data_IF_678984102771
#
_entry.id   IF_678984102771
#
_cell.length_a   1.000
_cell.length_b   1.000
_cell.length_c   1.000
_cell.angle_alpha   90.00
_cell.angle_beta   90.00
_cell.angle_gamma   90.00
#
_symmetry.space_group_name_H-M   'P 1'
#
loop_
_entity.id
_entity.type
_entity.pdbx_description
1 polymer ?
#
# COMPACT_ATOMS: atom_id res chain seq x y z
N UNK A 1 26.10 -37.24 -6.31
CA UNK A 1 25.59 -35.82 -5.41
C UNK A 1 24.99 -34.86 -6.58
N UNK A 2 23.46 -34.55 -6.42
CA UNK A 2 22.83 -33.53 -6.89
C UNK A 2 23.05 -32.23 -6.51
N UNK A 3 23.11 -31.13 -7.07
CA UNK A 3 23.46 -29.91 -6.96
C UNK A 3 22.30 -29.30 -6.26
N UNK A 4 22.15 -28.89 -5.26
CA UNK A 4 21.36 -28.31 -4.49
C UNK A 4 21.28 -26.73 -4.57
N UNK A 5 19.86 -27.01 -5.65
CA UNK A 5 19.73 -25.58 -6.67
C UNK A 5 19.08 -24.90 -4.99
N UNK A 6 19.60 -23.65 -5.23
CA UNK A 6 18.71 -22.34 -3.99
C UNK A 6 17.49 -22.48 -4.28
N UNK A 7 16.81 -22.50 -3.35
CA UNK A 7 15.07 -22.09 -3.54
C UNK A 7 15.37 -20.51 -3.95
N UNK A 8 14.73 -19.50 -4.82
CA UNK A 8 14.03 -18.37 -5.02
C UNK A 8 13.75 -18.10 -3.68
N UNK A 9 14.28 -17.46 -2.74
CA UNK A 9 13.79 -17.02 -1.70
C UNK A 9 12.79 -15.50 -2.16
N UNK A 10 11.42 -16.06 -2.39
CA UNK A 10 10.52 -14.55 -3.00
C UNK A 10 10.80 -13.63 -2.40
N UNK A 11 11.43 -13.09 -3.00
CA UNK A 11 11.61 -11.34 -2.43
C UNK A 11 10.29 -10.89 -2.32
N UNK A 12 9.80 -10.40 -1.19
CA UNK A 12 8.31 -10.16 -1.05
C UNK A 12 8.62 -8.71 -1.60
N UNK A 13 8.01 -8.27 -2.64
CA UNK A 13 8.13 -7.07 -3.18
C UNK A 13 7.67 -5.78 -2.28
N UNK A 14 8.73 -4.60 -2.16
CA UNK A 14 8.07 -3.70 -1.49
C UNK A 14 6.87 -3.40 -1.82
N UNK A 15 6.01 -2.96 -0.61
CA UNK A 15 4.57 -3.02 -0.17
C UNK A 15 4.47 -1.14 -1.05
N UNK A 16 3.99 -1.65 -2.19
CA UNK A 16 4.29 0.11 -3.19
C UNK A 16 2.90 0.37 -2.89
N UNK A 17 2.28 1.46 -2.64
CA UNK A 17 1.08 2.11 -3.32
C UNK A 17 0.57 1.97 -4.73
N UNK A 18 -0.80 0.95 -5.27
CA UNK A 18 -0.75 0.88 -6.48
C UNK A 18 -1.87 1.80 -6.25
N UNK A 19 -2.06 2.82 -7.65
CA UNK A 19 -3.64 3.65 -7.98
C UNK A 19 -3.37 3.17 -9.20
N UNK A 20 -5.15 3.16 -8.78
CA UNK A 20 -6.21 2.28 -9.70
C UNK A 20 -7.55 3.36 -10.10
N UNK A 21 -6.95 4.03 -11.33
CA UNK A 21 -8.30 5.19 -11.61
C UNK A 21 -9.87 4.44 -11.34
N UNK A 22 -10.72 4.94 -10.93
CA UNK A 22 -12.09 4.64 -10.67
C UNK A 22 -12.81 5.55 -11.47
N UNK A 23 -12.63 6.79 -11.81
CA UNK A 23 -13.26 7.87 -12.24
C UNK A 23 -12.51 9.00 -13.05
N UNK A 24 -12.98 9.74 -14.09
CA UNK A 24 -11.76 10.97 -14.62
C UNK A 24 -11.30 11.93 -13.39
N UNK A 25 -11.80 12.11 -12.31
CA UNK A 25 -11.47 12.88 -11.43
C UNK A 25 -11.23 12.06 -9.90
N UNK A 26 -11.11 10.87 -9.82
CA UNK A 26 -10.85 9.91 -8.74
C UNK A 26 -9.92 8.85 -8.79
N UNK A 27 -9.22 8.92 -8.21
CA UNK A 27 -8.03 7.86 -7.82
C UNK A 27 -8.08 7.43 -6.52
N UNK A 28 -7.70 5.34 -6.98
CA UNK A 28 -7.92 5.23 -5.58
C UNK A 28 -6.51 4.37 -5.32
N UNK A 29 -5.91 4.72 -3.69
CA UNK A 29 -4.83 4.23 -3.57
C UNK A 29 -5.34 2.66 -2.74
N UNK A 30 -4.48 2.01 -3.24
CA UNK A 30 -4.13 0.60 -2.65
C UNK A 30 -2.87 -0.05 -2.06
N UNK A 31 -2.90 -0.51 -0.78
CA UNK A 31 -1.52 -0.60 -0.75
C UNK A 31 -1.19 -2.09 -0.22
N UNK A 32 -0.53 -3.27 -0.81
CA UNK A 32 -0.67 -4.52 0.02
C UNK A 32 -1.84 -5.02 -0.02
N UNK A 33 -2.58 -4.86 -0.86
CA UNK A 33 -4.22 -4.94 -1.27
C UNK A 33 -5.05 -4.93 -0.49
N UNK A 34 -4.95 -3.43 0.38
CA UNK A 34 -5.45 -2.97 1.61
C UNK A 34 -6.18 -1.14 0.38
N UNK A 35 -7.11 -0.99 1.39
CA UNK A 35 -7.45 0.10 0.75
C UNK A 35 -6.46 1.34 1.61
N UNK A 36 -5.78 2.66 1.03
CA UNK A 36 -4.92 3.03 1.35
C UNK A 36 -5.62 4.61 1.53
N UNK A 37 -6.34 4.51 0.49
CA UNK A 37 -7.35 6.48 0.40
C UNK A 37 -7.87 6.70 -0.78
N UNK A 38 -7.93 8.21 -0.99
CA UNK A 38 -8.79 8.20 -2.48
C UNK A 38 -7.65 9.89 -2.57
N UNK A 39 -7.57 10.21 -3.83
CA UNK A 39 -6.91 11.53 -4.55
C UNK A 39 -8.31 11.84 -5.32
N UNK A 40 -8.84 12.60 -5.13
CA UNK A 40 -9.98 13.36 -6.09
C UNK A 40 -9.12 14.81 -6.21
N UNK A 41 -9.54 15.23 -7.75
CA UNK A 41 -9.15 16.02 -8.63
C UNK A 41 -10.70 16.98 -8.58
N UNK A 42 -10.75 18.05 -8.03
CA UNK A 42 -11.43 19.38 -8.43
C UNK A 42 -11.49 19.89 -9.37
N UNK A 43 -12.37 20.58 -10.49
CA UNK A 43 -12.81 21.56 -11.28
C UNK A 43 -11.53 22.67 -11.25
N UNK A 44 -10.96 23.24 -9.65
CA UNK A 44 -9.99 24.20 -9.70
C UNK A 44 -8.51 23.48 -10.40
N UNK A 45 -8.76 22.25 -10.68
CA UNK A 45 -7.10 21.37 -10.89
C UNK A 45 -6.27 21.18 -9.27
N UNK A 46 -7.27 21.30 -8.32
CA UNK A 46 -6.36 20.73 -6.66
C UNK A 46 -6.62 19.38 -6.45
N UNK A 47 -5.95 18.65 -6.04
CA UNK A 47 -5.87 17.24 -5.54
C UNK A 47 -5.86 17.40 -4.37
N UNK A 48 -7.43 16.86 -4.07
CA UNK A 48 -7.79 16.66 -2.47
C UNK A 48 -7.06 15.04 -2.05
N UNK A 49 -6.71 14.91 -1.46
CA UNK A 49 -5.91 13.56 -0.83
C UNK A 49 -7.19 13.06 0.53
N UNK A 50 -7.73 12.26 0.59
CA UNK A 50 -8.11 10.75 1.62
C UNK A 50 -7.82 9.99 1.91
N UNK A 51 -7.17 9.50 3.72
CA UNK A 51 -6.77 8.49 4.10
C UNK A 51 -7.88 7.45 3.70
N UNK A 52 -7.68 6.70 4.45
CA UNK A 52 -8.29 4.99 4.66
C UNK A 52 -9.34 5.03 4.89
N UNK A 53 -9.93 6.55 5.73
CA UNK A 53 -11.40 6.24 6.75
C UNK A 53 -11.54 7.95 6.52
N UNK A 54 -11.41 8.31 4.87
CA UNK A 54 -11.75 9.51 4.33
C UNK A 54 -11.82 10.92 5.03
N UNK A 55 -10.78 10.99 6.16
CA UNK A 55 -10.16 12.31 6.49
C UNK A 55 -9.59 12.97 5.09
N UNK A 56 -9.79 13.97 5.38
CA UNK A 56 -8.51 15.08 4.42
C UNK A 56 -7.07 15.00 4.77
N UNK A 57 -6.37 14.60 4.11
CA UNK A 57 -4.78 14.54 4.73
C UNK A 57 -4.11 16.03 4.01
N UNK A 58 -4.41 15.96 2.60
CA UNK A 58 -3.56 16.59 1.78
C UNK A 58 -4.06 17.86 0.85
N UNK A 59 -4.15 19.27 0.31
CA UNK A 59 -4.76 19.35 -0.45
C UNK A 59 -3.85 20.22 -1.54
N UNK A 60 -3.41 19.91 -3.09
CA UNK A 60 -2.09 20.16 -2.94
C UNK A 60 -2.83 19.78 -4.93
N UNK A 61 -1.80 21.15 -5.65
CA UNK A 61 -1.73 21.13 -6.99
C UNK A 61 -0.92 20.15 -7.98
N UNK A 62 0.06 19.56 -7.00
CA UNK A 62 0.80 18.32 -7.43
C UNK A 62 0.60 17.09 -7.27
N UNK A 63 0.41 16.38 -7.97
CA UNK A 63 0.22 14.65 -7.77
C UNK A 63 1.25 14.47 -6.90
N UNK A 64 2.64 14.77 -7.41
CA UNK A 64 3.35 14.05 -6.57
C UNK A 64 3.80 14.05 -5.27
N UNK A 65 3.34 15.30 -4.79
CA UNK A 65 2.87 15.50 -3.80
C UNK A 65 1.89 14.91 -2.77
N UNK A 66 0.44 14.72 -3.66
CA UNK A 66 -0.34 14.23 -3.26
C UNK A 66 0.03 12.55 -2.70
N UNK A 67 0.51 11.96 -3.99
CA UNK A 67 0.73 10.80 -3.67
C UNK A 67 2.36 10.21 -2.37
N UNK A 68 2.83 11.14 -2.56
CA UNK A 68 3.44 10.90 -1.14
C UNK A 68 3.58 11.15 0.04
N UNK A 69 2.24 12.14 0.18
CA UNK A 69 1.29 11.91 1.39
C UNK A 69 0.75 11.02 1.80
N UNK A 70 0.35 10.39 0.96
CA UNK A 70 -0.58 8.96 1.03
C UNK A 70 0.45 7.52 1.27
N UNK A 71 1.58 7.93 0.91
CA UNK A 71 2.78 7.11 0.83
C UNK A 71 2.67 7.22 2.76
N UNK A 72 3.20 8.44 2.83
CA UNK A 72 3.88 8.62 4.41
C UNK A 72 2.53 8.02 5.29
N UNK A 73 1.49 8.64 5.24
CA UNK A 73 0.37 8.40 5.29
C UNK A 73 -0.30 6.71 5.60
N UNK A 74 0.19 6.04 4.80
CA UNK A 74 -0.01 4.86 4.72
C UNK A 74 0.59 4.22 6.30
N UNK A 75 -0.52 3.75 7.44
CA UNK A 75 0.06 3.23 8.90
C UNK A 75 1.12 1.93 8.43
N UNK A 76 1.62 1.28 9.30
CA UNK A 76 2.29 0.49 9.51
C UNK A 76 1.38 -0.66 10.03
N UNK A 77 0.21 -0.99 9.08
CA UNK A 77 -1.05 -2.39 9.22
C UNK A 77 0.17 -3.37 8.54
N UNK A 78 0.76 -3.15 7.07
CA UNK A 78 1.58 -3.96 6.63
C UNK A 78 2.44 -4.59 7.66
N UNK A 79 2.90 -4.09 8.06
CA UNK A 79 4.17 -4.93 9.22
C UNK A 79 3.42 -5.41 10.67
N UNK A 80 2.38 -5.34 11.18
CA UNK A 80 1.64 -6.03 11.67
C UNK A 80 1.25 -7.07 10.94
N UNK A 81 0.71 -6.95 9.79
CA UNK A 81 0.12 -8.75 9.22
C UNK A 81 1.13 -9.46 9.10
N UNK A 82 2.32 -8.77 8.50
CA UNK A 82 3.50 -9.57 8.25
C UNK A 82 4.47 -10.00 9.12
N UNK A 83 4.43 -9.65 10.16
CA UNK A 83 4.73 -10.34 11.80
C UNK A 83 3.57 -11.87 12.55
N UNK A 84 2.18 -11.40 11.83
CA UNK A 84 1.12 -12.55 12.34
C UNK A 84 2.00 -13.94 11.60
N UNK A 85 2.22 -13.36 10.18
CA UNK A 85 2.21 -14.36 9.36
C UNK A 85 3.28 -15.18 9.51
N UNK A 86 4.07 -14.41 9.73
CA UNK A 86 5.91 -15.00 10.17
C UNK A 86 5.38 -16.07 11.49
N UNK A 87 4.49 -15.66 12.49
CA UNK A 87 4.65 -16.11 13.87
C UNK A 87 3.38 -17.62 13.26
N UNK A 88 3.13 -17.77 12.25
CA UNK A 88 2.16 -18.82 12.45
C UNK A 88 2.64 -19.89 11.05
N UNK A 89 3.43 -19.55 10.67
CA UNK A 89 4.28 -20.50 9.66
C UNK A 89 5.52 -20.99 10.38
N UNK A 90 5.68 -20.58 11.90
CA UNK A 90 7.17 -20.65 12.66
C UNK A 90 6.45 -22.06 13.69
N UNK A 91 5.43 -22.57 13.81
CA UNK A 91 5.00 -23.49 14.08
C UNK A 91 5.19 -25.17 13.32
N UNK A 92 6.27 -25.08 13.71
CA UNK A 92 6.90 -26.73 13.67
C UNK A 92 5.64 -27.73 14.09
N UNK A 93 4.57 -28.31 13.02
CA UNK A 93 4.00 -29.25 13.47
C UNK A 93 4.71 -30.79 13.94
N UNK A 94 5.04 -30.04 15.57
CA UNK A 94 5.39 -31.46 15.92
C UNK A 94 4.26 -32.71 16.60
N UNK A 95 3.96 -33.51 15.94
CA UNK A 95 3.76 -34.94 16.87
C UNK A 95 4.08 -36.14 15.85
#
# INVERSE_FOLDING_TARGET
MPPSVPTPVLAVPPLRVQWRQADDDLWVATLGGEFAGTLATDATGLHHVTDRIARPVLTTSSWAQATAALDAAAPVASRRRRRRRRSAAARPTGR
#
